data_IF_889129629553
#
_entry.id   IF_889129629553
#
_cell.length_a   1.000
_cell.length_b   1.000
_cell.length_c   1.000
_cell.angle_alpha   90.00
_cell.angle_beta   90.00
_cell.angle_gamma   90.00
#
_symmetry.space_group_name_H-M   'P 1'
#
loop_
_entity.id
_entity.type
_entity.pdbx_description
1 polymer ?
#
# COMPACT_ATOMS: atom_id res chain seq x y z
N UNK A 1 11.21 10.53 20.62
CA UNK A 1 10.22 11.53 19.95
C UNK A 1 9.31 10.08 19.43
N UNK A 2 8.41 10.39 19.17
CA UNK A 2 7.56 9.26 18.69
C UNK A 2 7.26 9.65 17.40
N UNK A 3 7.28 8.86 16.43
CA UNK A 3 6.96 9.11 14.85
C UNK A 3 5.90 8.87 14.68
N UNK A 4 4.98 9.94 13.46
CA UNK A 4 4.15 10.07 12.99
C UNK A 4 3.82 9.99 11.44
N UNK A 5 2.74 9.25 11.67
CA UNK A 5 2.65 9.34 9.95
C UNK A 5 2.23 10.31 9.42
N UNK A 6 2.56 11.62 8.31
CA UNK A 6 1.81 12.59 7.77
C UNK A 6 1.21 11.58 6.75
N UNK A 7 1.53 11.19 5.91
CA UNK A 7 1.25 11.05 4.28
C UNK A 7 1.42 9.46 4.38
N UNK A 8 1.04 8.75 3.51
CA UNK A 8 0.72 7.06 3.14
C UNK A 8 0.75 7.23 1.61
N UNK A 9 1.71 7.11 0.78
CA UNK A 9 1.78 7.35 -0.83
C UNK A 9 1.42 5.58 -1.37
N UNK A 10 0.61 5.17 -2.05
CA UNK A 10 0.61 3.77 -3.24
C UNK A 10 0.14 3.94 -4.19
N UNK A 11 1.63 3.69 -4.88
CA UNK A 11 1.58 3.99 -6.19
C UNK A 11 1.69 2.68 -6.85
N UNK A 12 0.95 1.97 -7.51
CA UNK A 12 0.53 0.43 -8.28
C UNK A 12 0.78 -0.52 -7.26
N UNK A 13 0.79 -0.34 -6.31
CA UNK A 13 0.61 -1.21 -4.74
C UNK A 13 -0.63 -1.76 -5.08
N UNK A 14 -0.62 -3.08 -5.20
CA UNK A 14 -1.88 -4.04 -4.73
C UNK A 14 -2.86 -3.52 -5.65
N UNK A 15 -3.86 -3.23 -5.41
CA UNK A 15 -5.08 -2.73 -5.67
C UNK A 15 -5.35 -1.39 -6.10
N UNK A 16 -4.33 -0.35 -5.65
CA UNK A 16 -4.24 1.11 -5.79
C UNK A 16 -3.13 1.46 -7.18
N UNK A 17 -3.62 2.02 -8.27
CA UNK A 17 -3.03 2.54 -9.46
C UNK A 17 -2.20 4.11 -8.68
N UNK A 18 -2.88 4.77 -7.92
CA UNK A 18 -2.18 6.12 -7.58
C UNK A 18 -3.44 6.65 -6.20
N UNK A 19 -3.09 6.50 -4.87
CA UNK A 19 -3.67 6.71 -3.79
C UNK A 19 -3.02 7.37 -2.76
N UNK A 20 -3.22 8.13 -2.37
CA UNK A 20 -2.90 8.98 -1.22
C UNK A 20 -3.56 9.31 0.00
N UNK A 21 -3.44 8.76 1.02
CA UNK A 21 -3.98 9.03 2.28
C UNK A 21 -3.43 10.02 3.01
N UNK A 22 -3.90 11.06 4.09
CA UNK A 22 -3.42 11.65 4.92
C UNK A 22 -4.01 11.83 6.21
N UNK A 23 -3.50 10.78 6.87
CA UNK A 23 -3.73 10.69 8.48
C UNK A 23 -4.25 11.85 9.35
N UNK A 24 -4.98 11.68 10.24
CA UNK A 24 -5.25 12.35 11.13
C UNK A 24 -4.63 11.85 12.50
N UNK A 25 -4.48 13.68 12.94
CA UNK A 25 -3.26 13.25 14.36
C UNK A 25 -3.66 12.91 15.29
N UNK A 26 -4.99 11.99 15.62
CA UNK A 26 -4.90 11.36 16.79
C UNK A 26 -5.88 8.99 16.26
N UNK A 27 -6.57 9.37 15.82
CA UNK A 27 -7.58 8.65 15.59
C UNK A 27 -7.72 8.51 13.78
N UNK A 28 -7.40 7.60 12.96
CA UNK A 28 -7.88 7.15 11.87
C UNK A 28 -8.87 6.10 11.76
N UNK A 29 -9.65 6.07 11.02
CA UNK A 29 -10.83 5.35 10.79
C UNK A 29 -10.95 4.45 9.52
N UNK A 30 -10.31 3.58 8.80
CA UNK A 30 -10.45 2.67 7.38
C UNK A 30 -12.16 2.03 7.33
N UNK A 31 -12.87 2.51 6.54
CA UNK A 31 -14.26 2.10 6.60
C UNK A 31 -14.47 2.30 4.75
N UNK A 32 -15.39 1.01 4.49
CA UNK A 32 -15.95 0.27 3.05
C UNK A 32 -15.62 -1.39 3.24
N UNK A 33 -16.54 -1.77 2.10
CA UNK A 33 -16.59 -3.26 1.99
C UNK A 33 -15.40 -4.29 2.20
N UNK A 34 -15.85 -5.60 1.82
CA UNK A 34 -14.05 -6.42 2.02
C UNK A 34 -14.08 -6.03 0.58
N UNK A 35 -12.30 -6.52 0.80
CA UNK A 35 -11.46 -6.22 -0.45
C UNK A 35 -11.65 -4.98 -0.91
N UNK A 36 -12.00 -4.02 -0.82
CA UNK A 36 -11.79 -2.49 -0.90
C UNK A 36 -10.39 -2.46 -0.91
N UNK A 37 -9.09 -2.67 -0.14
CA UNK A 37 -8.03 -2.42 0.54
C UNK A 37 -7.42 -1.44 1.50
N UNK A 38 -8.69 -2.08 2.81
CA UNK A 38 -8.16 -1.58 3.57
C UNK A 38 -7.33 -2.47 4.50
N UNK A 39 -7.19 -3.25 4.39
CA UNK A 39 -5.64 -3.98 4.90
C UNK A 39 -4.64 -3.71 4.23
N UNK A 40 -4.81 -3.60 2.91
CA UNK A 40 -3.28 -3.21 1.70
C UNK A 40 -2.27 -2.16 2.02
N UNK A 41 -3.63 -0.70 2.88
CA UNK A 41 -3.18 0.27 3.68
C UNK A 41 -2.35 0.05 5.01
N UNK A 42 -2.79 -1.17 5.49
CA UNK A 42 -2.42 -1.43 6.88
C UNK A 42 -0.79 -2.29 6.31
N UNK A 43 -1.07 -2.81 5.49
CA UNK A 43 0.70 -3.88 5.20
C UNK A 43 1.34 -3.20 4.58
N UNK A 44 0.96 -2.08 3.30
CA UNK A 44 2.00 -1.18 2.82
C UNK A 44 2.90 -0.33 4.28
N UNK A 45 1.97 -0.06 5.49
CA UNK A 45 2.88 0.51 6.66
C UNK A 45 3.46 -0.26 7.21
N UNK A 46 3.21 -1.67 7.35
CA UNK A 46 3.86 -2.36 8.04
C UNK A 46 5.79 -2.77 7.01
N UNK A 47 5.30 -3.03 5.76
CA UNK A 47 6.38 -3.69 5.01
C UNK A 47 7.58 -2.36 4.97
N UNK A 48 6.70 -1.34 5.18
CA UNK A 48 7.83 0.40 4.72
C UNK A 48 8.63 -0.03 6.62
N UNK A 49 7.72 -0.23 7.52
CA UNK A 49 7.92 0.41 9.06
C UNK A 49 8.94 -0.75 9.26
N UNK A 50 9.01 -2.07 8.68
CA UNK A 50 9.83 -3.33 9.08
C UNK A 50 11.12 -3.21 7.96
N UNK A 51 11.19 -2.46 7.32
CA UNK A 51 12.15 -2.00 6.76
C UNK A 51 13.08 -3.83 5.74
N UNK A 52 12.00 -4.87 5.59
CA UNK A 52 12.42 -6.07 5.75
C UNK A 52 12.17 -6.36 4.61
N UNK A 53 13.22 -6.62 3.30
CA UNK A 53 13.37 -7.16 1.99
C UNK A 53 12.98 -8.24 1.55
N UNK A 54 13.77 -9.09 2.67
CA UNK A 54 13.13 -10.69 2.70
C UNK A 54 11.70 -10.57 2.63
N UNK A 55 11.25 -10.44 3.15
CA UNK A 55 9.27 -9.77 3.29
C UNK A 55 8.38 -9.96 1.75
N UNK A 56 9.14 -8.75 1.07
CA UNK A 56 8.93 -8.26 0.07
C UNK A 56 8.82 -9.15 -1.40
N UNK A 57 10.39 -10.09 -1.24
CA UNK A 57 10.66 -10.82 -1.99
C UNK A 57 9.58 -12.36 -1.89
N UNK A 58 9.49 -12.81 -0.77
CA UNK A 58 8.77 -14.05 -0.25
C UNK A 58 7.16 -13.43 -0.70
N UNK A 59 6.54 -12.55 -0.73
CA UNK A 59 5.45 -11.84 -1.08
C UNK A 59 5.28 -11.91 -2.80
N UNK A 60 6.59 -11.69 -3.26
CA UNK A 60 6.52 -11.40 -4.42
C UNK A 60 5.85 -10.35 -5.54
N UNK A 61 6.44 -9.73 -6.24
CA UNK A 61 6.21 -8.93 -6.87
C UNK A 61 5.13 -8.58 -7.95
N UNK A 62 4.33 -10.29 -8.50
CA UNK A 62 3.44 -10.38 -9.02
C UNK A 62 2.30 -10.18 -8.05
N UNK A 63 2.30 -10.23 -7.13
CA UNK A 63 1.37 -9.75 -6.15
C UNK A 63 1.34 -8.56 -5.55
N UNK A 64 2.13 -7.86 -5.39
CA UNK A 64 2.51 -6.66 -4.60
C UNK A 64 2.07 -5.05 -5.98
N UNK A 65 2.50 -5.24 -7.08
CA UNK A 65 2.58 -4.88 -7.97
C UNK A 65 0.99 -5.04 -8.40
N UNK A 66 0.50 -3.75 -8.91
CA UNK A 66 -1.07 -3.61 -9.63
C UNK A 66 -1.25 -4.08 -11.15
N UNK A 67 -2.25 -4.73 -11.01
CA UNK A 67 -2.38 -5.96 -12.20
C UNK A 67 -2.80 -4.89 -13.60
N UNK A 68 -3.52 -3.88 -13.16
CA UNK A 68 -3.39 -2.98 -14.29
C UNK A 68 -2.51 -1.99 -15.22
N UNK A 69 -1.41 -1.78 -13.99
CA UNK A 69 0.08 -1.28 -14.36
C UNK A 69 0.92 -1.98 -14.63
N UNK A 70 0.69 -3.36 -14.74
CA UNK A 70 1.33 -4.17 -15.27
C UNK A 70 0.94 -4.46 -17.04
N UNK A 71 -0.65 -4.89 -17.09
CA UNK A 71 -1.22 -4.60 -18.21
C UNK A 71 -0.84 -3.15 -19.08
N UNK A 72 -1.11 -2.17 -18.65
CA UNK A 72 -0.85 -0.69 -18.53
C UNK A 72 0.67 -0.69 -19.39
N UNK A 73 1.98 -1.45 -18.85
CA UNK A 73 3.29 -1.07 -19.56
C UNK A 73 3.63 -2.65 -20.49
N UNK A 74 2.72 -2.89 -20.38
CA UNK A 74 2.99 -4.24 -21.64
C UNK A 74 2.06 -3.90 -22.46
N UNK A 75 1.18 -2.63 -22.98
CA UNK A 75 0.71 -1.98 -23.89
C UNK A 75 1.77 -1.33 -24.61
N UNK A 76 2.64 -0.83 -24.03
CA UNK A 76 3.14 0.35 -24.87
C UNK A 76 2.72 1.65 -24.39
#
# INVERSE_FOLDING_TARGET
MASVITKIRLINFRRFSDYTVTPNERINILVGDNEVGKSSILEAIDLVASGNVRRVESIGLDRLINIEAIKKFNSG
#
